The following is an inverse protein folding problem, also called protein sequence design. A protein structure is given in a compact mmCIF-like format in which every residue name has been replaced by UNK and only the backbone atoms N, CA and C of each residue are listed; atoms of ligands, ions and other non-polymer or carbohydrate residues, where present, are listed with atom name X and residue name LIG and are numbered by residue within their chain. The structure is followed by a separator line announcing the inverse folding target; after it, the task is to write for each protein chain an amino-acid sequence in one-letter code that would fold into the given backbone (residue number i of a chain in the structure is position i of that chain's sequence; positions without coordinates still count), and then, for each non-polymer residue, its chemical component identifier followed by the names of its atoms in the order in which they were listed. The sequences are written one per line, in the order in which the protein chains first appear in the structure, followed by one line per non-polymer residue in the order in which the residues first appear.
data_IF_174280662675
#
_entry.id   IF_174280662675
#
_cell.length_a   1.000
_cell.length_b   1.000
_cell.length_c   1.000
_cell.angle_alpha   90.00
_cell.angle_beta   90.00
_cell.angle_gamma   90.00
#
_symmetry.space_group_name_H-M   'P 1'
#
loop_
_entity.id
_entity.type
_entity.pdbx_description
1 polymer ?
#
# COMPACT_ATOMS: atom_id res chain seq x y z
N UNK A 1 -19.21 -45.91 -18.08
CA UNK A 1 -18.23 -46.37 -17.95
C UNK A 1 -17.28 -45.23 -17.60
N UNK A 2 -17.09 -44.67 -15.87
CA UNK A 2 -15.82 -44.18 -15.77
C UNK A 2 -15.93 -44.36 -14.49
N UNK A 3 -14.83 -44.67 -13.93
CA UNK A 3 -14.89 -45.49 -13.04
C UNK A 3 -14.81 -44.68 -11.18
N UNK A 4 -15.31 -45.83 -10.00
CA UNK A 4 -15.07 -45.61 -9.21
C UNK A 4 -13.62 -45.15 -8.41
N UNK A 5 -13.73 -44.18 -7.29
CA UNK A 5 -12.80 -43.82 -6.90
C UNK A 5 -13.26 -44.04 -5.33
N UNK A 6 -12.28 -44.59 -4.79
CA UNK A 6 -12.42 -45.14 -3.15
C UNK A 6 -12.25 -44.16 -2.19
N UNK A 7 -13.35 -44.51 -0.72
CA UNK A 7 -13.16 -44.33 0.21
C UNK A 7 -12.24 -45.21 0.95
N UNK A 8 -11.20 -44.36 1.75
CA UNK A 8 -10.50 -44.60 2.65
C UNK A 8 -9.81 -43.22 3.67
N UNK A 9 -9.38 -43.67 4.67
CA UNK A 9 -10.31 -43.40 6.16
C UNK A 9 -9.48 -42.18 6.75
N UNK A 10 -10.16 -42.08 8.40
CA UNK A 10 -9.76 -40.95 9.15
C UNK A 10 -8.69 -41.46 9.58
N UNK A 11 -7.74 -40.83 9.23
CA UNK A 11 -6.26 -41.05 10.74
C UNK A 11 -5.64 -39.86 11.20
N UNK A 12 -6.19 -40.45 13.04
CA UNK A 12 -6.34 -39.44 14.12
C UNK A 12 -5.17 -38.99 14.04
N UNK A 13 -4.30 -37.80 13.95
CA UNK A 13 -2.93 -37.37 13.87
C UNK A 13 -3.07 -36.86 15.49
N UNK A 14 -2.39 -37.64 16.33
CA UNK A 14 -1.77 -36.99 17.46
C UNK A 14 -0.75 -35.89 17.94
N UNK A 15 -1.29 -34.99 18.28
CA UNK A 15 -0.51 -33.78 18.55
C UNK A 15 0.92 -33.66 18.66
N UNK A 16 1.58 -34.07 18.20
CA UNK A 16 3.10 -34.08 18.37
C UNK A 16 3.64 -32.33 19.23
N UNK A 17 2.99 -32.38 20.25
CA UNK A 17 3.86 -31.50 20.86
C UNK A 17 5.34 -31.57 20.70
N UNK A 18 5.73 -30.37 19.75
CA UNK A 18 7.57 -30.46 19.39
C UNK A 18 7.78 -29.66 20.76
N UNK A 19 8.78 -30.26 21.35
CA UNK A 19 9.47 -29.72 22.70
C UNK A 19 10.26 -28.96 22.46
N UNK A 20 11.10 -28.43 21.61
CA UNK A 20 12.13 -27.66 20.91
C UNK A 20 11.71 -26.74 20.74
N UNK A 21 11.00 -25.56 21.42
CA UNK A 21 11.06 -24.09 21.52
C UNK A 21 12.31 -23.97 21.71
N UNK A 22 13.20 -23.28 20.50
CA UNK A 22 14.36 -22.72 20.28
C UNK A 22 14.64 -21.74 21.32
N UNK A 23 16.23 -21.59 22.15
CA UNK A 23 16.49 -20.94 23.06
C UNK A 23 16.06 -19.44 22.52
N UNK A 24 15.36 -18.50 22.98
CA UNK A 24 14.30 -17.42 22.95
C UNK A 24 15.75 -16.39 21.27
N UNK A 25 15.24 -16.18 20.82
CA UNK A 25 16.07 -15.81 19.75
C UNK A 25 16.44 -14.39 20.32
N UNK A 26 17.83 -13.78 20.61
CA UNK A 26 17.96 -12.34 21.43
C UNK A 26 18.19 -11.61 19.89
N UNK A 27 16.36 -10.81 19.79
CA UNK A 27 16.41 -9.76 18.72
C UNK A 27 17.29 -9.37 18.76
N UNK A 28 18.18 -8.56 17.86
CA UNK A 28 19.49 -7.52 17.70
C UNK A 28 18.67 -6.30 17.52
N UNK A 29 18.94 -5.43 18.52
CA UNK A 29 17.93 -3.90 17.84
C UNK A 29 19.15 -3.23 17.08
N UNK A 30 18.90 -3.23 15.92
CA UNK A 30 19.76 -2.26 15.04
C UNK A 30 19.56 -1.04 14.69
N UNK A 31 19.86 0.19 14.72
CA UNK A 31 19.84 1.49 14.68
C UNK A 31 19.64 1.43 13.05
N UNK A 32 18.84 2.58 12.52
CA UNK A 32 18.50 3.17 11.46
C UNK A 32 18.43 4.63 11.19
N UNK A 33 17.95 4.94 10.06
CA UNK A 33 17.79 6.28 10.17
C UNK A 33 16.18 6.79 10.24
N UNK A 34 14.92 5.74 10.23
CA UNK A 34 13.94 5.82 10.53
C UNK A 34 13.75 5.58 12.06
N UNK A 35 14.43 5.33 12.48
CA UNK A 35 14.50 4.58 13.99
C UNK A 35 15.12 3.06 14.50
N UNK A 36 14.39 1.97 14.86
CA UNK A 36 15.54 0.95 14.92
C UNK A 36 14.31 -0.35 14.10
N UNK A 37 15.41 -1.29 13.99
CA UNK A 37 14.78 -2.63 13.42
C UNK A 37 14.97 -3.55 14.35
N UNK A 38 13.79 -4.23 15.21
CA UNK A 38 13.84 -5.42 16.23
C UNK A 38 13.32 -6.89 15.82
N UNK A 39 13.86 -7.74 14.47
CA UNK A 39 13.59 -8.48 13.80
C UNK A 39 14.61 -9.66 13.92
N UNK A 40 14.40 -11.36 13.53
CA UNK A 40 15.89 -12.09 13.99
C UNK A 40 16.40 -11.43 12.25
N UNK A 41 18.28 -11.86 12.97
CA UNK A 41 19.13 -11.81 12.07
C UNK A 41 18.86 -11.73 10.46
N UNK A 42 18.44 -13.03 10.27
CA UNK A 42 18.11 -13.43 9.09
C UNK A 42 17.36 -12.04 8.43
N UNK A 43 16.42 -11.61 8.87
CA UNK A 43 15.24 -10.73 8.65
C UNK A 43 15.95 -8.93 8.05
N UNK A 44 16.55 -8.88 8.80
CA UNK A 44 17.09 -7.24 9.28
C UNK A 44 17.19 -6.70 8.17
N UNK A 45 18.47 -7.28 7.41
CA UNK A 45 18.46 -6.49 5.86
C UNK A 45 16.84 -6.07 5.28
N UNK A 46 16.16 -7.32 5.07
CA UNK A 46 14.84 -6.54 4.65
C UNK A 46 13.87 -5.89 5.28
N UNK A 47 13.77 -5.82 6.34
CA UNK A 47 13.45 -5.03 7.45
C UNK A 47 13.93 -3.63 7.12
N UNK A 48 15.49 -3.12 7.05
CA UNK A 48 16.18 -2.31 6.71
C UNK A 48 16.23 -1.55 5.40
N UNK A 49 15.94 -2.26 3.79
CA UNK A 49 15.53 -1.83 2.54
C UNK A 49 13.90 -1.42 3.06
N UNK A 50 13.08 -1.99 3.47
CA UNK A 50 11.62 -1.93 3.57
C UNK A 50 11.61 -0.29 4.17
N UNK A 51 11.79 -0.71 5.43
CA UNK A 51 11.64 0.74 6.41
C UNK A 51 12.45 2.01 5.69
N UNK A 52 13.80 2.03 5.12
CA UNK A 52 14.18 3.30 4.52
C UNK A 52 13.73 3.58 3.22
N UNK A 53 13.10 2.63 2.42
CA UNK A 53 12.62 3.27 1.19
C UNK A 53 10.76 3.90 1.53
N UNK A 54 10.30 3.74 3.18
CA UNK A 54 8.93 4.04 3.57
C UNK A 54 9.37 5.52 4.15
N UNK A 55 10.52 5.12 4.59
CA UNK A 55 10.97 6.71 5.26
C UNK A 55 11.02 7.84 4.11
N UNK A 56 11.87 7.56 2.91
CA UNK A 56 11.94 8.60 2.00
C UNK A 56 10.69 8.93 1.27
N UNK A 57 9.54 7.46 0.89
CA UNK A 57 8.75 8.07 0.65
C UNK A 57 7.71 9.44 1.38
N UNK A 58 7.88 8.70 2.16
CA UNK A 58 7.07 9.72 3.63
C UNK A 58 7.47 11.21 3.43
N UNK A 59 9.18 11.20 3.38
CA UNK A 59 9.50 12.75 3.12
C UNK A 59 8.80 13.21 1.86
N UNK A 60 8.92 12.53 0.96
CA UNK A 60 8.44 12.95 -0.66
C UNK A 60 7.39 13.25 -1.05
N UNK A 61 6.37 12.30 -0.51
CA UNK A 61 5.20 12.08 -0.91
C UNK A 61 4.48 13.01 0.02
N UNK A 62 4.53 12.66 1.79
CA UNK A 62 3.77 13.16 2.57
C UNK A 62 4.16 14.28 3.33
N UNK A 63 5.40 14.64 2.75
CA UNK A 63 5.95 15.89 3.75
C UNK A 63 6.84 15.79 5.02
N UNK A 64 6.44 14.77 4.98
CA UNK A 64 7.38 14.23 6.61
C UNK A 64 8.44 13.74 6.64
N UNK A 65 9.63 15.50 7.05
CA UNK A 65 10.83 15.73 6.72
C UNK A 65 11.75 14.61 7.94
N UNK A 66 11.23 14.52 8.98
CA UNK A 66 11.39 13.97 10.28
C UNK A 66 10.63 12.79 11.33
N UNK A 67 10.31 12.31 10.18
CA UNK A 67 9.17 11.00 10.68
C UNK A 67 10.05 9.81 11.44
N UNK A 68 9.76 9.58 12.03
CA UNK A 68 10.53 8.14 12.82
C UNK A 68 9.43 7.14 13.41
N UNK A 69 9.85 6.19 13.18
CA UNK A 69 9.21 4.30 13.47
C UNK A 69 10.34 3.54 13.45
N UNK A 70 9.56 2.47 14.36
CA UNK A 70 10.31 1.30 14.46
C UNK A 70 9.69 0.30 13.70
N UNK A 71 10.84 -1.03 13.37
CA UNK A 71 10.28 -2.28 13.03
C UNK A 71 10.15 -3.00 13.56
N UNK A 72 9.60 -3.69 14.08
CA UNK A 72 9.56 -5.43 14.99
C UNK A 72 9.25 -6.64 14.41
N UNK A 73 9.51 -7.51 15.04
CA UNK A 73 9.13 -8.90 14.53
C UNK A 73 7.41 -9.41 15.54
N UNK A 74 7.00 -9.99 14.66
CA UNK A 74 5.62 -9.97 15.32
C UNK A 74 5.18 -11.10 15.87
N UNK A 75 5.99 -12.23 15.91
CA UNK A 75 6.29 -13.49 16.31
C UNK A 75 6.32 -13.28 18.23
N UNK A 76 7.09 -11.71 18.33
CA UNK A 76 7.64 -11.77 19.94
C UNK A 76 7.35 -10.66 20.32
N UNK A 77 6.43 -9.61 19.66
CA UNK A 77 6.13 -8.51 19.99
C UNK A 77 4.47 -8.84 20.53
N UNK A 78 3.99 -8.37 22.00
CA UNK A 78 2.83 -7.84 22.11
C UNK A 78 2.36 -6.53 21.55
N UNK A 79 2.68 -5.82 21.05
CA UNK A 79 2.27 -4.81 20.37
C UNK A 79 1.64 -4.41 19.29
N UNK A 80 0.74 -3.68 18.95
CA UNK A 80 -0.08 -3.73 17.73
C UNK A 80 0.53 -2.76 16.77
N UNK A 81 0.08 -2.79 15.12
CA UNK A 81 0.71 -2.50 14.48
C UNK A 81 0.22 -0.92 14.26
N UNK A 82 1.55 0.00 14.69
CA UNK A 82 1.80 1.36 14.73
C UNK A 82 1.46 1.60 16.05
N UNK A 83 1.65 1.19 17.48
CA UNK A 83 1.23 1.34 18.48
C UNK A 83 2.62 2.10 19.08
N UNK A 84 2.57 3.23 19.30
CA UNK A 84 3.74 3.94 20.30
C UNK A 84 4.51 3.09 20.73
N UNK A 85 6.01 2.94 20.62
CA UNK A 85 7.10 2.82 21.66
C UNK A 85 7.33 3.44 22.75
N UNK A 86 8.05 2.73 24.24
CA UNK A 86 8.39 3.91 24.76
C UNK A 86 9.10 5.54 24.79
N UNK A 87 9.34 5.15 23.10
CA UNK A 87 10.31 6.66 22.93
C UNK A 87 9.19 7.43 22.74
N UNK A 88 8.04 7.09 22.05
CA UNK A 88 7.00 7.67 21.96
C UNK A 88 6.36 7.71 20.22
N UNK A 89 7.66 6.84 19.25
CA UNK A 89 7.14 7.01 17.96
C UNK A 89 6.46 5.43 17.96
N UNK A 90 5.79 5.45 16.31
CA UNK A 90 5.26 4.48 15.80
C UNK A 90 5.53 2.94 15.92
N UNK A 91 5.75 1.92 15.86
CA UNK A 91 5.89 0.79 16.30
C UNK A 91 5.69 -0.50 15.22
N UNK A 92 6.17 -0.75 13.65
CA UNK A 92 5.15 -1.36 13.11
C UNK A 92 5.91 -2.73 13.19
N UNK A 93 4.65 -3.79 13.51
CA UNK A 93 4.87 -5.20 13.69
C UNK A 93 4.48 -5.87 12.38
N UNK A 94 5.57 -6.75 12.24
CA UNK A 94 5.55 -7.09 10.75
C UNK A 94 6.06 -8.74 10.82
N UNK A 95 5.19 -9.58 10.19
CA UNK A 95 5.50 -11.12 10.41
C UNK A 95 7.01 -11.16 9.13
N UNK A 96 7.93 -11.40 9.49
CA UNK A 96 9.33 -11.43 8.21
C UNK A 96 8.94 -13.07 7.69
N UNK A 97 8.53 -14.03 8.80
CA UNK A 97 8.80 -15.50 8.45
C UNK A 97 7.40 -16.22 8.56
N UNK A 98 7.28 -17.04 7.65
CA UNK A 98 6.44 -18.41 8.47
C UNK A 98 6.58 -18.43 9.95
N UNK A 99 4.88 -19.03 10.27
CA UNK A 99 4.42 -18.94 11.41
C UNK A 99 5.52 -20.29 11.60
N UNK A 100 5.79 -20.58 13.17
CA UNK A 100 6.63 -21.97 13.55
C UNK A 100 5.25 -22.74 13.33
N UNK A 101 4.19 -23.12 13.11
CA UNK A 101 3.39 -24.42 12.85
C UNK A 101 3.48 -24.69 11.07
N UNK A 102 4.09 -23.48 10.33
CA UNK A 102 3.88 -23.55 8.82
C UNK A 102 2.93 -22.84 8.10
N UNK A 103 1.77 -22.57 8.73
CA UNK A 103 0.55 -22.35 8.24
C UNK A 103 0.34 -21.20 7.17
N UNK A 104 1.37 -20.58 7.88
CA UNK A 104 1.19 -18.91 7.27
C UNK A 104 2.47 -18.50 6.66
N UNK A 105 2.16 -18.25 5.58
CA UNK A 105 2.98 -17.27 4.61
C UNK A 105 3.35 -16.44 5.33
N UNK A 106 4.40 -15.84 5.29
CA UNK A 106 4.74 -14.30 5.65
C UNK A 106 4.23 -13.51 4.61
N UNK A 107 3.29 -12.46 5.09
CA UNK A 107 2.71 -11.18 4.08
C UNK A 107 3.87 -10.71 3.31
N UNK A 108 3.84 -10.56 1.64
CA UNK A 108 5.51 -10.53 1.19
C UNK A 108 5.52 -9.10 1.86
N UNK A 109 7.14 -8.98 2.63
CA UNK A 109 7.69 -7.56 2.45
C UNK A 109 7.15 -6.41 1.92
N UNK A 110 7.17 -6.43 0.73
CA UNK A 110 6.75 -4.78 0.20
C UNK A 110 5.58 -4.52 0.48
N UNK A 111 4.32 -5.22 1.76
CA UNK A 111 3.05 -4.66 1.45
C UNK A 111 3.29 -3.81 3.10
N UNK A 112 4.73 -4.39 3.61
CA UNK A 112 5.02 -3.60 5.04
C UNK A 112 5.16 -2.26 4.85
N UNK A 113 5.29 -1.42 3.48
CA UNK A 113 5.69 0.03 2.98
C UNK A 113 3.90 0.46 2.64
N UNK A 114 3.02 -0.58 2.28
CA UNK A 114 1.95 0.13 2.06
C UNK A 114 1.23 0.33 3.45
N UNK A 115 1.23 -0.72 4.36
CA UNK A 115 0.70 -0.25 5.49
C UNK A 115 1.08 0.86 6.52
N UNK A 116 2.82 1.07 6.37
CA UNK A 116 3.23 1.78 6.82
C UNK A 116 2.59 3.37 6.45
N UNK A 117 2.23 3.46 5.13
CA UNK A 117 1.65 4.75 4.47
C UNK A 117 -0.01 4.92 4.76
N UNK A 118 -0.04 3.80 4.50
CA UNK A 118 -1.55 4.02 5.39
C UNK A 118 -1.86 4.74 7.24
N UNK A 119 -0.71 4.12 7.93
CA UNK A 119 -0.81 4.40 9.17
C UNK A 119 -0.13 6.11 9.39
N UNK A 120 0.90 6.23 8.55
CA UNK A 120 1.39 7.79 8.38
C UNK A 120 0.57 9.28 8.29
N UNK A 121 0.04 8.13 6.98
CA UNK A 121 -1.25 9.29 6.47
C UNK A 121 -2.05 9.71 7.28
N UNK A 122 -2.76 8.97 8.04
CA UNK A 122 -3.63 8.82 8.75
C UNK A 122 -3.36 9.69 10.09
N UNK A 123 -1.86 8.79 11.14
CA UNK A 123 -2.03 9.70 12.16
C UNK A 123 -1.37 11.30 11.78
N UNK A 124 -0.36 11.76 11.00
CA UNK A 124 0.05 12.51 10.79
C UNK A 124 -0.81 13.89 10.14
N UNK A 125 -1.50 13.23 8.92
CA UNK A 125 -1.95 14.37 8.04
C UNK A 125 -3.76 14.00 7.83
N UNK A 126 -4.18 12.82 8.12
CA UNK A 126 -5.95 12.90 8.61
C UNK A 126 -6.20 12.67 9.43
N UNK A 127 -6.26 12.78 10.59
CA UNK A 127 -6.27 11.36 11.79
C UNK A 127 -8.15 11.14 11.94
N UNK A 128 -8.60 10.26 12.22
CA UNK A 128 -10.04 9.95 12.36
C UNK A 128 -10.36 11.29 13.44
N UNK A 129 -11.51 11.92 13.69
CA UNK A 129 -12.68 12.66 14.63
C UNK A 129 -13.08 11.41 15.23
N UNK A 130 -13.46 10.07 14.56
CA UNK A 130 -14.53 8.91 15.04
C UNK A 130 -13.93 8.06 15.71
N UNK A 131 -13.76 7.03 17.00
CA UNK A 131 -13.65 6.36 18.10
C UNK A 131 -13.65 5.10 17.48
N UNK A 132 -15.04 5.03 15.90
CA UNK A 132 -14.97 3.56 15.53
C UNK A 132 -14.72 3.59 14.38
N UNK A 133 -14.00 4.36 13.51
CA UNK A 133 -14.07 4.56 12.18
C UNK A 133 -12.21 3.49 12.00
N UNK A 134 -12.80 2.55 10.72
CA UNK A 134 -11.74 2.65 9.66
C UNK A 134 -11.05 3.30 9.33
N UNK A 135 -9.99 3.21 9.32
CA UNK A 135 -8.81 5.08 8.55
C UNK A 135 -9.05 5.72 9.46
N UNK A 136 -8.71 6.65 8.55
CA UNK A 136 -8.72 8.26 9.24
C UNK A 136 -10.21 9.08 8.68
N UNK A 137 -10.14 10.07 8.75
CA UNK A 137 -11.11 11.22 7.84
C UNK A 137 -11.27 11.24 6.60
N UNK A 138 -9.95 10.82 6.06
CA UNK A 138 -9.94 11.01 4.31
C UNK A 138 -11.01 9.96 3.70
N UNK A 139 -11.28 10.76 2.56
CA UNK A 139 -11.92 9.54 1.74
C UNK A 139 -11.06 8.35 1.53
N UNK A 140 -11.63 7.14 1.06
CA UNK A 140 -10.78 5.62 1.25
C UNK A 140 -10.14 5.84 -0.02
N UNK A 141 -10.41 6.68 -0.79
CA UNK A 141 -9.29 6.85 -2.12
C UNK A 141 -8.24 7.16 -2.06
N UNK A 142 -8.00 8.24 -1.39
CA UNK A 142 -6.92 8.83 -0.90
C UNK A 142 -6.15 8.28 0.36
N UNK A 143 -6.47 7.70 1.12
CA UNK A 143 -6.16 6.43 1.98
C UNK A 143 -5.37 5.81 1.37
N UNK A 144 -5.58 4.52 0.42
CA UNK A 144 -5.39 4.35 -0.21
C UNK A 144 -4.33 4.50 -1.66
N UNK A 145 -4.49 5.76 -2.24
CA UNK A 145 -3.16 6.04 -2.66
C UNK A 145 -2.20 6.90 -2.27
N UNK A 146 -2.32 6.63 -1.06
CA UNK A 146 -1.15 7.38 0.15
C UNK A 146 -0.52 5.97 0.71
N UNK A 147 -1.11 4.75 0.69
CA UNK A 147 -0.65 3.51 0.94
C UNK A 147 -0.10 3.15 -0.35
N UNK A 148 -0.02 2.89 -1.86
CA UNK A 148 -0.10 2.85 -2.99
C UNK A 148 1.69 3.62 -3.27
N UNK A 149 1.31 4.87 -2.70
CA UNK A 149 2.51 5.53 -3.01
C UNK A 149 3.85 4.92 -2.67
N UNK A 150 3.33 4.32 -1.18
CA UNK A 150 4.62 3.68 -0.18
C UNK A 150 5.36 2.63 -1.34
N UNK A 151 4.45 1.66 -2.08
CA UNK A 151 4.66 0.31 -2.44
C UNK A 151 5.73 0.41 -3.28
N UNK A 152 6.78 -0.67 -3.56
CA UNK A 152 7.76 -0.78 -4.46
C UNK A 152 7.40 -1.04 -5.79
N UNK A 153 8.64 -0.78 -6.65
CA UNK A 153 8.31 -0.87 -8.24
C UNK A 153 7.54 -2.17 -8.64
N UNK A 154 8.17 -3.45 -8.13
CA UNK A 154 7.49 -4.85 -8.44
C UNK A 154 5.76 -4.59 -8.35
N UNK A 155 4.77 -3.83 -7.01
CA UNK A 155 3.93 -4.15 -6.82
C UNK A 155 3.18 -3.13 -8.18
N UNK A 156 3.76 -1.66 -8.26
CA UNK A 156 3.33 -0.34 -9.03
C UNK A 156 3.38 -0.96 -10.15
N UNK A 157 4.39 -1.73 -10.88
CA UNK A 157 4.49 -2.45 -11.82
C UNK A 157 3.03 -3.53 -12.46
N UNK A 158 2.81 -4.29 -11.46
CA UNK A 158 1.51 -4.52 -11.24
C UNK A 158 -0.05 -4.03 -11.61
N UNK A 159 0.30 -2.59 -10.62
CA UNK A 159 -1.04 -2.09 -11.21
C UNK A 159 -1.04 -0.98 -12.22
N UNK A 160 -0.12 -1.23 -12.36
CA UNK A 160 0.45 -0.29 -14.16
C UNK A 160 -0.17 -1.64 -15.09
N UNK A 161 0.02 -2.74 -15.10
CA UNK A 161 -0.64 -3.84 -16.02
C UNK A 161 -2.09 -3.90 -15.86
N UNK A 162 -1.88 -4.05 -14.56
CA UNK A 162 -4.17 -3.98 -13.97
C UNK A 162 -4.50 -2.48 -14.35
N UNK A 163 -4.11 -1.89 -14.52
CA UNK A 163 -5.12 -0.73 -15.07
C UNK A 163 -5.44 -0.24 -16.47
N UNK A 164 -4.33 -0.70 -17.36
CA UNK A 164 -4.27 -1.21 -18.31
C UNK A 164 -5.05 -2.19 -19.18
N UNK A 165 -5.00 -3.39 -17.97
CA UNK A 165 -6.31 -4.42 -19.05
C UNK A 165 -7.57 -4.41 -18.14
N UNK A 166 -7.46 -3.48 -16.92
CA UNK A 166 -9.18 -2.78 -16.79
C UNK A 166 -9.55 -1.59 -17.89
N UNK A 167 -8.81 -0.96 -18.53
CA UNK A 167 -9.04 0.15 -19.52
C UNK A 167 -9.77 -1.11 -21.04
N UNK A 168 -8.71 -2.02 -21.03
CA UNK A 168 -9.39 -2.50 -22.62
C UNK A 168 -10.22 -3.62 -22.54
N UNK A 169 -10.95 -3.99 -20.75
CA UNK A 169 -12.36 -4.46 -20.83
C UNK A 169 -13.29 -3.50 -21.01
N UNK A 170 -13.00 -2.38 -20.93
CA UNK A 170 -13.95 -1.33 -20.67
C UNK A 170 -14.83 -0.92 -18.81
N UNK A 171 -13.81 -1.19 -18.12
CA UNK A 171 -14.47 -1.56 -16.70
C UNK A 171 -13.24 -0.20 -15.88
N UNK A 172 -12.66 0.97 -16.33
CA UNK A 172 -12.13 1.58 -15.41
C UNK A 172 -13.64 2.37 -15.19
N UNK A 173 -13.07 2.74 -13.04
CA UNK A 173 -14.43 3.50 -13.05
C UNK A 173 -14.15 5.13 -13.13
N UNK A 174 -15.33 5.44 -13.33
CA UNK A 174 -15.60 7.23 -13.68
C UNK A 174 -15.14 8.08 -12.85
N UNK A 175 -14.21 8.76 -13.03
CA UNK A 175 -13.45 9.59 -12.00
C UNK A 175 -14.43 10.03 -10.75
N UNK A 176 -15.92 10.52 -11.27
CA UNK A 176 -16.47 11.23 -10.32
C UNK A 176 -17.35 10.01 -9.28
N UNK A 177 -17.52 9.01 -9.69
CA UNK A 177 -17.68 7.39 -8.87
C UNK A 177 -16.45 7.07 -7.82
N UNK A 178 -14.85 7.12 -8.83
CA UNK A 178 -13.96 7.01 -7.68
C UNK A 178 -13.88 7.59 -6.60
N UNK A 179 -14.05 9.25 -6.90
CA UNK A 179 -13.42 10.15 -5.79
C UNK A 179 -14.89 10.30 -4.74
N UNK A 180 -15.87 9.61 -4.56
CA UNK A 180 -16.74 9.15 -4.16
C UNK A 180 -17.25 7.65 -3.50
N UNK A 181 -16.55 6.69 -4.28
CA UNK A 181 -16.54 5.42 -3.62
C UNK A 181 -16.06 4.97 -1.99
N UNK A 182 -16.87 4.32 -1.34
CA UNK A 182 -16.54 3.72 -0.43
C UNK A 182 -15.57 2.45 -0.81
N UNK A 183 -14.98 2.17 0.03
CA UNK A 183 -14.27 1.19 0.12
C UNK A 183 -14.40 -0.41 -0.50
N UNK A 184 -14.23 -0.64 -1.57
CA UNK A 184 -14.97 -2.28 -2.18
C UNK A 184 -15.11 -3.06 -1.21
N UNK A 185 -14.02 -3.29 -0.66
CA UNK A 185 -14.53 -4.53 0.40
C UNK A 185 -15.16 -3.90 1.94
N UNK A 186 -15.25 -2.87 2.15
CA UNK A 186 -15.84 -2.04 3.02
C UNK A 186 -17.74 -2.46 2.61
N UNK A 187 -18.30 -2.02 1.58
CA UNK A 187 -19.17 -2.42 0.45
C UNK A 187 -19.33 -3.70 0.72
N UNK A 188 -18.51 -4.88 0.58
CA UNK A 188 -19.04 -6.28 0.67
C UNK A 188 -18.77 -6.95 1.68
N UNK A 189 -18.59 -5.79 2.99
CA UNK A 189 -19.22 -6.26 4.45
C UNK A 189 -17.35 -7.01 4.88
N UNK A 190 -16.51 -7.26 3.96
CA UNK A 190 -15.23 -7.83 4.34
C UNK A 190 -14.19 -6.98 5.24
N UNK A 191 -14.97 -6.22 6.39
CA UNK A 191 -13.58 -5.61 7.08
C UNK A 191 -12.87 -6.63 7.72
N UNK A 192 -11.56 -6.45 7.25
CA UNK A 192 -10.36 -6.95 7.92
C UNK A 192 -10.66 -6.51 9.68
N UNK A 193 -10.60 -7.90 10.42
CA UNK A 193 -11.19 -7.37 12.13
C UNK A 193 -9.84 -5.94 12.39
N UNK A 194 -10.59 -5.25 13.06
CA UNK A 194 -9.70 -4.08 13.78
C UNK A 194 -8.30 -4.90 14.49
N UNK A 195 -8.21 -6.18 15.28
CA UNK A 195 -7.01 -6.80 16.08
C UNK A 195 -6.22 -6.62 15.07
N UNK A 196 -5.73 -5.81 13.96
CA UNK A 196 -4.28 -5.97 13.24
C UNK A 196 -3.47 -7.34 12.64
N UNK A 197 -4.50 -8.18 13.00
CA UNK A 197 -4.16 -9.31 12.18
C UNK A 197 -4.02 -9.59 10.25
N UNK A 198 -3.31 -9.43 9.92
CA UNK A 198 -3.10 -9.42 8.61
C UNK A 198 -2.96 -10.60 7.57
N UNK A 199 -4.03 -11.58 8.70
CA UNK A 199 -3.73 -13.21 8.14
C UNK A 199 -5.10 -13.79 6.89
N UNK A 200 -5.23 -12.36 6.59
CA UNK A 200 -7.18 -12.96 5.67
C UNK A 200 -7.34 -11.82 4.33
N UNK A 201 -5.92 -11.61 3.97
CA UNK A 201 -5.91 -10.51 2.94
C UNK A 201 -6.14 -10.66 1.39
N UNK A 202 -6.50 -11.72 0.87
CA UNK A 202 -5.73 -12.37 -0.24
C UNK A 202 -6.83 -12.81 -1.43
N UNK A 203 -7.85 -12.68 -0.49
CA UNK A 203 -9.38 -13.24 -1.54
C UNK A 203 -10.31 -11.81 -1.63
N UNK A 204 -10.28 -11.30 -2.96
CA UNK A 204 -11.22 -9.74 -2.84
C UNK A 204 -12.57 -10.36 -2.16
N UNK A 205 -13.54 -9.43 -1.47
CA UNK A 205 -14.55 -10.29 -1.45
C UNK A 205 -15.59 -9.12 -2.19
N UNK A 206 -15.36 -7.88 -3.05
CA UNK A 206 -15.53 -7.51 -3.92
C UNK A 206 -14.74 -7.87 -5.27
N UNK A 207 -15.80 -7.79 -6.70
CA UNK A 207 -15.22 -7.80 -8.21
C UNK A 207 -14.33 -5.93 -8.64
N UNK A 208 -14.59 -5.22 -7.45
CA UNK A 208 -13.88 -3.67 -7.85
C UNK A 208 -12.75 -3.43 -7.76
N UNK A 209 -12.39 -4.53 -6.54
CA UNK A 209 -11.36 -4.06 -5.57
C UNK A 209 -9.92 -3.99 -6.22
N UNK A 210 -9.74 -4.91 -7.35
CA UNK A 210 -9.17 -4.50 -8.31
C UNK A 210 -8.68 -3.43 -9.16
N UNK A 211 -9.84 -2.87 -9.83
CA UNK A 211 -10.40 -1.78 -10.35
C UNK A 211 -10.01 -0.92 -9.37
N UNK A 212 -10.31 -0.83 -8.20
CA UNK A 212 -10.10 0.33 -6.92
C UNK A 212 -8.75 0.76 -6.67
N UNK A 213 -7.84 -0.06 -6.76
CA UNK A 213 -6.69 -0.65 -5.77
C UNK A 213 -5.33 0.28 -7.44
N UNK A 214 -6.40 -0.39 -9.11
CA UNK A 214 -5.12 -0.18 -9.82
C UNK A 214 -5.68 1.46 -10.35
N UNK A 215 -6.83 2.20 -10.34
CA UNK A 215 -7.36 3.16 -10.10
C UNK A 215 -6.62 4.46 -9.32
N UNK A 216 -6.72 3.97 -8.27
CA UNK A 216 -6.05 5.06 -6.74
C UNK A 216 -4.35 4.88 -7.60
N UNK A 217 -3.40 3.67 -7.38
CA UNK A 217 -2.16 3.79 -7.85
C UNK A 217 -2.35 4.78 -9.52
N UNK A 218 -3.07 5.09 -10.62
CA UNK A 218 -2.89 5.67 -11.69
C UNK A 218 -2.92 6.87 -11.78
N UNK A 219 -3.89 7.06 -10.58
CA UNK A 219 -4.15 8.26 -10.50
C UNK A 219 -3.50 8.92 -9.48
N UNK A 220 -2.91 8.91 -8.39
CA UNK A 220 -1.51 8.87 -8.40
C UNK A 220 -0.35 9.83 -9.23
N UNK A 221 0.05 8.49 -10.09
CA UNK A 221 0.62 9.14 -10.70
C UNK A 221 0.54 10.34 -12.10
N UNK A 222 -0.75 10.00 -12.31
CA UNK A 222 -1.52 11.01 -13.59
C UNK A 222 -1.00 12.40 -12.58
N UNK A 223 -1.71 12.44 -11.11
CA UNK A 223 -1.84 14.13 -10.99
C UNK A 223 -0.15 14.23 -10.18
N UNK A 224 0.67 13.45 -10.06
CA UNK A 224 2.13 13.71 -10.20
C UNK A 224 2.49 14.50 -11.46
N UNK A 225 2.71 13.63 -12.40
CA UNK A 225 2.77 13.56 -14.14
C UNK A 225 2.42 15.29 -14.35
N UNK A 226 0.96 15.34 -13.63
CA UNK A 226 0.27 16.88 -14.17
C UNK A 226 0.62 17.86 -13.59
N UNK A 227 1.15 17.86 -12.46
CA UNK A 227 1.24 18.94 -11.20
C UNK A 227 2.68 19.17 -10.93
N UNK A 228 3.38 18.17 -11.57
CA UNK A 228 4.89 17.94 -11.46
C UNK A 228 5.11 17.94 -9.77
N UNK A 229 4.53 17.34 -8.88
CA UNK A 229 4.26 17.78 -7.12
C UNK A 229 4.30 16.16 -7.31
N UNK A 230 5.75 15.59 -6.25
CA UNK A 230 5.09 14.26 -5.95
C UNK A 230 4.41 14.48 -4.41
N UNK A 231 4.63 15.51 -3.89
CA UNK A 231 4.43 15.59 -2.48
C UNK A 231 2.62 15.74 -2.87
N UNK A 232 1.68 15.69 -3.60
CA UNK A 232 -0.11 16.13 -4.04
C UNK A 232 -0.91 15.79 -3.32
N UNK A 233 -0.25 14.57 -2.63
CA UNK A 233 -0.92 13.37 -1.09
C UNK A 233 -1.69 14.55 -0.23
N UNK A 234 -0.09 15.34 0.16
CA UNK A 234 0.30 15.76 1.28
C UNK A 234 -1.08 17.17 1.13
N UNK A 235 -0.77 17.78 0.00
CA UNK A 235 -1.61 18.97 -0.73
C UNK A 235 -3.29 18.69 -0.08
N UNK A 236 -3.84 17.50 -1.13
CA UNK A 236 -5.14 16.97 -0.56
C UNK A 236 -5.34 16.81 0.74
N UNK A 237 -4.60 16.21 1.24
CA UNK A 237 -4.59 16.21 2.78
C UNK A 237 -4.82 17.29 3.64
N UNK A 238 -4.45 18.28 3.67
CA UNK A 238 -4.77 19.37 3.63
C UNK A 238 -5.95 20.03 3.60
N UNK A 239 -5.79 19.60 2.12
CA UNK A 239 -7.59 20.38 1.86
C UNK A 239 -8.96 19.67 2.59
N UNK A 240 -8.81 18.02 2.62
CA UNK A 240 -9.80 17.59 3.43
C UNK A 240 -9.39 17.89 5.06
N UNK A 241 -8.49 17.89 5.38
CA UNK A 241 -8.63 18.37 6.80
C UNK A 241 -9.17 19.85 7.43
N UNK A 242 -9.04 20.89 6.15
CA UNK A 242 -9.94 22.32 6.28
C UNK A 242 -11.56 22.12 6.39
N UNK A 243 -11.80 20.73 5.09
CA UNK A 243 -13.07 20.95 5.33
C UNK A 243 -13.46 21.16 4.01
N UNK A 244 -12.05 21.27 3.09
CA UNK A 244 -12.81 22.22 1.90
C UNK A 244 -13.23 21.06 0.74
N UNK A 245 -13.61 21.55 -0.19
CA UNK A 245 -14.11 20.81 -1.24
C UNK A 245 -13.27 20.31 -1.91
N UNK A 246 -12.76 18.99 -2.12
CA UNK A 246 -11.75 17.94 -3.21
C UNK A 246 -11.82 18.64 -4.66
N UNK A 247 -12.79 18.13 -4.95
CA UNK A 247 -13.34 18.12 -6.39
C UNK A 247 -12.84 19.84 -7.11
N UNK A 248 -13.45 20.82 -6.64
CA UNK A 248 -13.01 22.15 -7.21
C UNK A 248 -11.47 22.59 -6.97
N UNK A 249 -11.15 21.54 -6.03
CA UNK A 249 -9.14 22.17 -5.27
C UNK A 249 -8.50 21.33 -6.66
N UNK A 250 -9.01 19.98 -7.15
CA UNK A 250 -8.30 19.08 -7.86
C UNK A 250 -8.53 19.30 -9.43
N UNK A 251 -9.53 20.30 -9.77
CA UNK A 251 -9.67 21.13 -11.10
C UNK A 251 -8.88 22.13 -10.97
N UNK A 252 -8.58 22.95 -9.91
CA UNK A 252 -7.90 24.31 -9.83
C UNK A 252 -6.53 24.02 -10.41
N UNK A 253 -6.07 22.67 -9.71
CA UNK A 253 -4.76 21.93 -9.14
C UNK A 253 -4.29 21.99 -10.87
N UNK A 254 -5.35 20.94 -11.88
CA UNK A 254 -5.04 20.11 -12.71
C UNK A 254 -5.48 21.07 -13.93
N UNK A 255 -5.71 22.20 -13.74
CA UNK A 255 -6.03 23.13 -15.01
C UNK A 255 -7.52 22.66 -15.82
N UNK A 256 -8.10 22.59 -15.12
CA UNK A 256 -9.98 22.15 -15.26
C UNK A 256 -10.62 22.99 -14.67
N UNK A 257 -10.28 23.71 -13.96
CA UNK A 257 -11.35 24.90 -13.22
C UNK A 257 -12.71 25.48 -13.86
N UNK A 258 -12.15 25.24 -15.55
CA UNK A 258 -13.25 26.21 -16.01
C UNK A 258 -14.84 25.20 -16.06
N UNK A 259 -15.70 25.98 -16.16
CA UNK A 259 -17.00 24.89 -15.91
C UNK A 259 -17.25 24.40 -17.03
N UNK A 260 -16.66 24.30 -18.23
CA UNK A 260 -16.92 24.07 -19.81
C UNK A 260 -16.04 22.70 -19.49
N UNK A 261 -15.05 22.29 -18.68
CA UNK A 261 -14.42 21.32 -18.66
C UNK A 261 -14.51 20.33 -17.42
N UNK A 262 -14.72 21.08 -16.05
CA UNK A 262 -14.81 20.33 -15.08
C UNK A 262 -14.08 18.80 -14.69
N UNK A 263 -14.73 17.74 -14.18
CA UNK A 263 -14.70 16.75 -13.44
C UNK A 263 -14.56 15.56 -14.58
N UNK A 264 -15.44 15.88 -15.55
CA UNK A 264 -15.72 15.33 -16.63
C UNK A 264 -14.71 15.51 -17.85
N UNK A 265 -13.99 16.45 -17.85
CA UNK A 265 -13.01 16.28 -19.00
C UNK A 265 -11.69 16.11 -18.13
N UNK A 266 -11.91 16.11 -16.74
CA UNK A 266 -10.89 15.72 -16.08
C UNK A 266 -10.46 13.78 -16.15
N UNK A 267 -11.82 13.56 -16.21
CA UNK A 267 -12.00 11.95 -15.88
C UNK A 267 -11.33 11.33 -17.82
N UNK A 268 -12.05 12.06 -18.54
CA UNK A 268 -11.36 12.04 -20.17
C UNK A 268 -9.86 12.39 -20.38
N UNK A 269 -9.42 13.16 -20.18
CA UNK A 269 -7.72 13.60 -19.88
C UNK A 269 -7.04 12.38 -19.07
N UNK A 270 -7.51 11.55 -17.57
CA UNK A 270 -6.74 10.66 -17.21
C UNK A 270 -6.66 9.09 -17.92
N UNK A 271 -8.36 8.64 -18.55
CA UNK A 271 -8.55 7.91 -19.64
C UNK A 271 -7.80 7.91 -20.44
N UNK A 272 -7.48 9.01 -21.68
CA UNK A 272 -6.67 9.30 -22.63
C UNK A 272 -4.85 8.80 -21.64
N UNK A 273 -4.92 9.47 -21.14
CA UNK A 273 -3.24 9.59 -20.36
C UNK A 273 -3.29 7.75 -19.82
N UNK A 274 -3.95 7.32 -19.61
CA UNK A 274 -3.98 5.67 -19.50
C UNK A 274 -3.90 4.94 -21.09
N UNK A 275 -4.19 5.37 -21.87
CA UNK A 275 -4.56 4.83 -22.57
C UNK A 275 -3.39 5.04 -23.96
N UNK A 276 -2.93 6.46 -24.13
CA UNK A 276 -1.40 6.44 -24.36
C UNK A 276 0.02 6.18 -23.87
N UNK A 277 -0.06 5.04 -22.70
CA UNK A 277 0.60 4.35 -22.33
C UNK A 277 1.89 5.22 -21.78
N UNK A 278 2.04 6.64 -21.61
CA UNK A 278 2.47 7.85 -21.48
C UNK A 278 3.32 7.36 -20.24
N UNK A 279 2.96 6.84 -19.06
CA UNK A 279 2.90 6.85 -18.01
C UNK A 279 3.18 5.00 -17.93
N UNK A 280 3.26 4.09 -18.81
CA UNK A 280 3.17 2.74 -18.53
C UNK A 280 4.03 1.78 -19.37
N UNK A 281 4.62 2.13 -19.97
CA UNK A 281 5.59 1.87 -20.94
C UNK A 281 5.47 1.42 -22.21
N UNK A 282 4.42 2.50 -22.54
CA UNK A 282 4.97 2.06 -24.42
C UNK A 282 5.87 2.05 -24.82
N UNK A 283 6.29 1.11 -26.02
CA UNK A 283 7.79 1.01 -26.55
C UNK A 283 8.83 1.87 -26.79
N UNK A 284 8.73 3.23 -26.15
CA UNK A 284 9.78 4.29 -25.88
C UNK A 284 10.19 4.00 -24.89
N UNK A 285 9.79 3.41 -23.44
CA UNK A 285 10.09 3.75 -22.06
C UNK A 285 10.75 3.18 -21.62
N UNK A 286 11.89 1.74 -22.56
CA UNK A 286 12.65 1.05 -21.92
C UNK A 286 13.90 1.05 -22.76
N UNK A 287 14.31 2.78 -23.11
CA UNK A 287 15.27 2.57 -24.18
C UNK A 287 16.07 4.34 -23.43
N UNK A 288 16.71 3.97 -22.35
CA UNK A 288 17.97 4.96 -21.60
C UNK A 288 18.54 3.71 -20.29
N UNK A 289 18.74 2.86 -20.47
CA UNK A 289 19.96 1.97 -19.61
C UNK A 289 20.75 1.12 -20.32
N UNK A 290 21.59 1.63 -21.42
CA UNK A 290 22.74 0.88 -21.77
C UNK A 290 23.66 1.72 -22.31
N UNK A 291 24.23 2.63 -21.65
CA UNK A 291 25.85 3.32 -22.08
C UNK A 291 26.59 2.02 -21.60
N UNK A 292 26.86 0.83 -22.72
CA UNK A 292 28.21 0.28 -22.24
C UNK A 292 29.03 1.16 -22.79
N UNK A 293 29.94 2.24 -22.18
CA UNK A 293 31.65 2.31 -22.88
C UNK A 293 32.77 1.62 -22.58
N UNK A 294 33.13 0.89 -23.60
CA UNK A 294 33.97 0.30 -23.43
C UNK A 294 35.15 0.72 -23.20
N UNK A 295 35.90 0.64 -21.96
CA UNK A 295 37.08 1.42 -21.93
C UNK A 295 38.36 0.62 -22.47
N UNK A 296 38.73 1.52 -23.97
CA UNK A 296 40.04 1.57 -24.25
C UNK A 296 41.19 1.69 -23.80
N UNK A 297 42.13 0.51 -23.78
CA UNK A 297 43.20 0.89 -23.44
C UNK A 297 44.73 1.87 -24.50
#
# INVERSE_FOLDING_TARGET
MWPTIAVVPFLLFAALIDPERSPASVLSRTPTSFGHVQVDAADVAAAIVEGEAAHVTARTVLGLADVRFDIVEAQDSPRRFGERSSEGVPTYVWPFRQSADGRSQPPPAYLLRHEIGHDLFIRYLVPSTGSSQYGGDAPDWLDEMAAIAFEGEPLRSLRRRSIVHVAQEGKLIPLHRFLNMVHPEMAAGSIPDTDGRLGAAFDPASDETASFYAMAAAFYEFLVARTENAAIIADLAAVVRRGEPVEPWLLARTGYADAARGIDALDRDFQNWIASGAGYGGPSGQRATRTNEPCSR
#
